data_IF_824658922466
#
_entry.id   IF_824658922466
#
_cell.length_a   1.000
_cell.length_b   1.000
_cell.length_c   1.000
_cell.angle_alpha   90.00
_cell.angle_beta   90.00
_cell.angle_gamma   90.00
#
_symmetry.space_group_name_H-M   'P 1'
#
loop_
_entity.id
_entity.type
_entity.pdbx_description
1 polymer ?
#
# COMPACT_ATOMS: atom_id res chain seq x y z
N UNK A 1 -4.27 7.93 8.69
CA UNK A 1 -4.13 6.58 9.53
C UNK A 1 -4.78 5.70 9.24
N UNK A 2 -6.75 5.87 9.28
CA UNK A 2 -7.43 4.59 9.35
C UNK A 2 -7.00 3.93 7.98
N UNK A 3 -6.73 4.32 6.74
CA UNK A 3 -6.49 3.44 5.46
C UNK A 3 -5.08 2.41 5.45
N UNK A 4 -4.30 2.84 6.33
CA UNK A 4 -3.38 2.72 5.98
C UNK A 4 -3.06 1.09 7.25
N UNK A 5 -4.18 1.46 8.70
CA UNK A 5 -4.03 0.35 9.65
C UNK A 5 -5.49 -0.92 8.79
N UNK A 6 -6.37 -0.31 8.73
CA UNK A 6 -7.10 -1.34 7.59
C UNK A 6 -6.26 -2.05 6.12
N UNK A 7 -4.97 -1.65 5.68
CA UNK A 7 -4.16 -2.38 5.13
C UNK A 7 -2.80 -3.49 5.84
N UNK A 8 -2.61 -2.93 6.35
CA UNK A 8 -1.90 -3.77 7.63
C UNK A 8 -2.94 -4.85 7.97
N UNK A 9 -4.21 -4.72 8.73
CA UNK A 9 -4.75 -5.75 9.27
C UNK A 9 -5.14 -6.68 8.16
N UNK A 10 -5.16 -6.59 6.73
CA UNK A 10 -5.66 -7.09 5.98
C UNK A 10 -4.36 -7.96 5.39
N UNK A 11 -2.57 -7.36 5.38
CA UNK A 11 -1.69 -8.07 4.87
C UNK A 11 -1.48 -9.11 6.11
N UNK A 12 -2.23 -8.91 7.48
CA UNK A 12 -2.02 -9.72 8.33
C UNK A 12 -2.67 -11.14 8.15
N UNK A 13 -4.21 -10.79 7.90
CA UNK A 13 -4.95 -11.75 7.55
C UNK A 13 -4.27 -12.89 6.44
N UNK A 14 -3.57 -12.04 5.32
CA UNK A 14 -3.00 -12.55 4.16
C UNK A 14 -1.54 -13.64 4.68
N UNK A 15 -1.12 -13.58 5.94
CA UNK A 15 -0.16 -14.11 6.78
C UNK A 15 1.27 -13.74 6.55
N UNK A 16 1.07 -11.76 6.57
CA UNK A 16 2.32 -10.76 6.10
C UNK A 16 2.18 -10.56 8.05
N UNK A 17 3.45 -11.09 8.39
CA UNK A 17 2.93 -10.63 10.25
C UNK A 17 3.97 -9.21 10.65
N UNK A 18 4.35 -8.78 9.52
CA UNK A 18 5.49 -7.52 9.55
C UNK A 18 5.38 -6.74 9.14
N UNK A 19 4.37 -6.39 7.92
CA UNK A 19 4.06 -5.74 6.56
C UNK A 19 4.74 -4.46 6.33
N UNK A 20 6.06 -4.13 5.80
CA UNK A 20 6.79 -2.91 5.44
C UNK A 20 5.80 -2.10 4.66
N UNK A 21 5.68 -1.33 4.88
CA UNK A 21 4.70 -0.12 4.48
C UNK A 21 5.62 1.20 4.00
N UNK A 22 5.18 0.95 2.75
CA UNK A 22 6.07 2.52 1.80
C UNK A 22 5.29 3.46 1.72
N UNK A 23 5.35 4.77 2.60
CA UNK A 23 4.03 6.20 2.39
C UNK A 23 4.78 6.96 0.80
N UNK A 24 3.88 7.12 0.07
CA UNK A 24 4.61 7.40 -1.18
C UNK A 24 4.24 8.88 -1.07
N UNK A 25 5.40 9.89 -1.69
CA UNK A 25 5.48 11.21 -1.90
C UNK A 25 6.50 11.15 -3.09
N UNK A 26 6.26 12.59 -3.94
CA UNK A 26 7.21 12.97 -5.14
C UNK A 26 8.19 13.13 -4.70
N UNK A 27 8.95 13.00 -3.66
CA UNK A 27 10.23 13.44 -3.36
C UNK A 27 10.71 12.60 -1.93
N UNK A 28 11.85 12.58 -1.38
CA UNK A 28 11.97 11.25 -0.08
C UNK A 28 12.48 11.91 0.56
N UNK A 29 12.40 13.47 1.21
CA UNK A 29 12.81 14.42 1.55
C UNK A 29 11.38 15.32 2.42
N UNK A 30 11.24 15.44 3.66
CA UNK A 30 9.95 16.03 4.35
C UNK A 30 10.22 17.56 3.99
N UNK A 31 9.23 18.43 2.89
CA UNK A 31 8.70 19.50 2.39
C UNK A 31 7.50 19.61 2.73
N UNK A 32 7.63 21.19 3.53
CA UNK A 32 6.51 21.35 4.13
C UNK A 32 5.63 22.21 2.71
N UNK A 33 5.85 22.61 1.88
CA UNK A 33 5.65 22.97 0.80
C UNK A 33 4.90 21.93 -0.25
N UNK A 34 5.04 20.72 0.15
CA UNK A 34 4.55 19.09 -0.49
C UNK A 34 3.58 18.32 0.42
N UNK A 35 2.18 18.45 0.60
CA UNK A 35 1.70 17.79 1.73
C UNK A 35 1.60 16.50 1.86
N UNK A 36 1.91 16.04 0.99
CA UNK A 36 2.57 14.38 0.73
C UNK A 36 3.42 13.79 1.37
N UNK A 37 4.29 14.13 1.46
CA UNK A 37 5.93 14.09 2.31
C UNK A 37 5.43 14.31 3.60
N UNK A 38 4.71 15.71 4.22
CA UNK A 38 4.66 15.70 5.45
C UNK A 38 3.55 14.69 5.73
N UNK A 39 2.49 14.13 5.29
CA UNK A 39 1.54 13.05 5.54
C UNK A 39 2.32 11.79 5.49
N UNK A 40 3.47 11.61 5.00
CA UNK A 40 4.27 10.56 5.10
C UNK A 40 4.86 10.25 6.08
N UNK A 41 5.50 11.64 6.20
CA UNK A 41 6.63 12.08 7.69
C UNK A 41 5.54 11.51 9.13
N UNK A 42 4.30 11.66 9.30
CA UNK A 42 3.71 11.94 10.12
C UNK A 42 3.10 10.53 10.43
N UNK A 43 2.69 9.79 9.14
CA UNK A 43 2.33 8.45 9.23
C UNK A 43 3.86 7.33 9.94
N UNK A 44 4.88 7.41 9.68
CA UNK A 44 6.13 6.67 9.68
C UNK A 44 6.09 7.06 11.32
N UNK A 45 5.91 8.71 11.78
CA UNK A 45 6.19 9.12 13.44
C UNK A 45 4.92 8.04 14.15
N UNK A 46 3.80 7.73 13.41
CA UNK A 46 2.73 7.69 13.93
C UNK A 46 2.91 5.82 14.50
N UNK A 47 3.04 5.22 13.51
CA UNK A 47 4.04 3.90 13.51
C UNK A 47 4.94 3.68 14.49
N UNK A 48 6.20 4.57 14.55
CA UNK A 48 7.08 4.12 15.38
C UNK A 48 6.77 4.37 16.90
N UNK A 49 5.81 5.22 16.61
CA UNK A 49 4.86 5.81 18.97
C UNK A 49 3.91 4.55 18.79
N UNK A 50 3.39 3.51 17.83
CA UNK A 50 3.14 2.56 18.33
C UNK A 50 1.55 2.78 17.96
N UNK A 51 0.57 4.06 17.33
CA UNK A 51 -0.06 4.33 16.97
C UNK A 51 -1.11 3.43 15.75
N UNK A 52 0.10 3.39 15.08
CA UNK A 52 -0.28 2.61 13.89
C UNK A 52 0.42 0.63 13.91
N UNK A 53 -0.69 -0.01 14.13
CA UNK A 53 0.11 -1.28 15.00
C UNK A 53 0.72 -2.33 13.79
N UNK A 54 1.52 -3.18 14.42
CA UNK A 54 1.77 -4.77 13.65
C UNK A 54 2.37 -4.59 12.27
N UNK A 55 3.40 -3.08 11.89
CA UNK A 55 3.86 -3.03 10.46
C UNK A 55 5.31 -2.28 11.26
N UNK A 56 6.03 -1.76 9.84
CA UNK A 56 7.00 -0.84 9.74
C UNK A 56 6.58 0.03 9.01
N UNK A 57 6.68 0.98 8.67
CA UNK A 57 6.12 2.11 8.05
C UNK A 57 7.30 2.95 8.13
N UNK A 58 7.19 3.41 6.34
CA UNK A 58 8.61 4.50 5.69
C UNK A 58 8.18 5.35 5.02
N UNK A 59 8.59 6.25 4.89
CA UNK A 59 7.65 7.61 4.20
C UNK A 59 8.32 9.16 4.72
N UNK A 60 8.84 9.95 3.87
CA UNK A 60 8.45 10.33 2.26
C UNK A 60 9.00 8.60 1.34
N UNK A 61 8.36 8.04 0.31
CA UNK A 61 9.71 7.60 -0.51
C UNK A 61 8.43 7.75 -1.58
N UNK A 62 9.60 8.14 -3.01
CA UNK A 62 9.32 7.72 -4.07
C UNK A 62 8.79 6.37 -4.62
N UNK A 63 8.36 6.23 -5.89
CA UNK A 63 7.96 4.61 -6.10
C UNK A 63 8.81 3.87 -6.28
N UNK A 64 10.00 4.63 -7.37
CA UNK A 64 10.95 3.73 -7.53
C UNK A 64 12.14 2.98 -6.16
N UNK A 65 11.81 3.87 -5.40
CA UNK A 65 12.84 3.26 -3.86
C UNK A 65 11.47 2.79 -3.05
N UNK A 66 10.18 2.27 -3.51
CA UNK A 66 9.62 1.47 -2.85
C UNK A 66 9.76 0.06 -3.07
N UNK A 67 9.73 0.07 -4.81
CA UNK A 67 10.05 -1.43 -4.82
C UNK A 67 11.16 -1.78 -5.57
N UNK A 68 12.52 -1.19 -5.30
CA UNK A 68 13.56 -1.25 -6.19
C UNK A 68 15.18 -1.00 -5.04
N UNK A 69 15.25 -2.19 -4.74
CA UNK A 69 16.60 -2.36 -3.50
C UNK A 69 18.12 -0.99 -4.16
N UNK A 70 18.16 -1.54 -5.71
CA UNK A 70 19.08 -0.86 -6.26
C UNK A 70 18.56 0.67 -6.01
N UNK A 71 17.54 1.17 -6.79
CA UNK A 71 16.58 2.57 -6.83
C UNK A 71 17.17 3.56 -5.11
N UNK A 72 17.00 2.24 -4.11
CA UNK A 72 17.12 3.02 -3.14
C UNK A 72 18.65 3.43 -2.21
N UNK A 73 18.97 1.96 -3.21
CA UNK A 73 20.99 2.17 -2.59
C UNK A 73 21.18 3.29 -3.65
N UNK A 74 20.93 3.42 -4.54
CA UNK A 74 21.83 4.63 -5.19
C UNK A 74 21.15 6.05 -4.79
N UNK A 75 20.49 6.46 -4.37
CA UNK A 75 19.81 7.70 -3.65
C UNK A 75 20.10 7.63 -1.83
N UNK A 76 21.09 6.56 -1.44
CA UNK A 76 21.40 6.47 -0.02
C UNK A 76 20.99 5.98 0.94
N UNK A 77 19.32 5.55 0.59
CA UNK A 77 18.07 5.81 1.60
C UNK A 77 18.36 4.26 2.44
N UNK A 78 18.57 4.34 3.37
CA UNK A 78 18.83 3.33 4.45
C UNK A 78 17.78 3.12 5.20
N UNK A 79 17.02 1.86 4.95
CA UNK A 79 15.41 1.32 5.80
C UNK A 79 14.99 0.19 5.03
N UNK A 80 14.31 -0.57 6.61
CA UNK A 80 14.13 -1.95 6.24
C UNK A 80 12.82 -2.16 5.56
N UNK A 81 11.85 -0.75 4.96
CA UNK A 81 10.98 -0.85 3.93
C UNK A 81 11.73 -0.36 2.44
N UNK A 82 12.36 0.20 1.93
CA UNK A 82 12.98 0.77 0.63
C UNK A 82 13.31 -0.74 -0.10
N UNK A 83 12.78 -0.56 -1.37
CA UNK A 83 13.08 -1.29 -1.84
C UNK A 83 12.43 -3.07 -1.83
N UNK A 84 11.79 -2.81 -0.57
CA UNK A 84 11.02 -4.03 0.00
C UNK A 84 9.75 -4.47 0.43
N UNK A 85 8.89 -3.35 -0.24
CA UNK A 85 7.38 -3.23 0.39
C UNK A 85 6.42 -3.74 0.30
N UNK A 86 5.88 -4.13 1.56
CA UNK A 86 4.64 -4.84 0.82
C UNK A 86 3.37 -4.40 1.49
N UNK A 87 3.05 -3.15 1.43
CA UNK A 87 1.69 -2.27 1.15
C UNK A 87 2.62 -0.91 0.77
N UNK A 88 2.17 -0.35 -0.44
CA UNK A 88 2.05 1.13 -0.94
C UNK A 88 1.35 2.00 -0.42
N UNK A 89 0.93 2.91 0.03
CA UNK A 89 -0.38 4.23 0.40
C UNK A 89 0.50 5.10 -0.03
N UNK A 90 -0.76 5.76 -1.25
CA UNK A 90 -0.39 6.26 -2.25
C UNK A 90 -1.03 7.58 -1.51
N UNK A 91 -0.47 8.74 -2.11
CA UNK A 91 -1.12 10.00 -1.44
C UNK A 91 -2.93 10.39 -1.79
N UNK A 92 -3.44 10.13 -3.24
CA UNK A 92 -4.68 10.14 -3.54
C UNK A 92 -5.34 9.56 -4.51
N UNK A 93 -6.31 9.13 -4.55
CA UNK A 93 -7.22 8.34 -6.00
C UNK A 93 -6.69 8.60 -6.88
N UNK A 94 -6.15 9.88 -7.20
CA UNK A 94 -5.70 9.41 -8.60
C UNK A 94 -4.35 9.03 -8.57
N UNK A 95 -3.50 8.95 -8.24
CA UNK A 95 -2.01 8.02 -8.24
C UNK A 95 -2.62 6.39 -7.98
N UNK A 96 -3.38 6.31 -6.88
CA UNK A 96 -3.56 4.61 -6.98
C UNK A 96 -4.53 4.21 -8.31
N UNK A 97 -5.50 4.94 -8.84
CA UNK A 97 -5.98 4.90 -10.05
C UNK A 97 -4.91 4.53 -10.95
N UNK A 98 -4.36 5.35 -11.15
CA UNK A 98 -3.33 5.37 -12.55
C UNK A 98 -2.37 4.30 -12.23
N UNK A 99 -1.76 3.83 -11.06
CA UNK A 99 -0.95 3.01 -10.60
C UNK A 99 -1.62 1.31 -10.99
N UNK A 100 -2.89 1.20 -10.22
CA UNK A 100 -3.18 0.10 -10.87
C UNK A 100 -3.52 -0.65 -12.31
N UNK A 101 -3.70 0.83 -12.81
CA UNK A 101 -3.62 0.85 -14.35
C UNK A 101 -2.60 0.20 -14.92
N UNK A 102 -1.76 0.87 -14.83
CA UNK A 102 -0.32 0.64 -15.14
C UNK A 102 -0.37 -0.57 -14.93
N UNK A 103 -0.28 -1.44 -13.90
CA UNK A 103 -0.06 -2.70 -13.39
C UNK A 103 -0.58 -3.59 -14.34
N UNK A 104 -1.82 -3.43 -14.69
CA UNK A 104 -2.68 -4.23 -15.42
C UNK A 104 -2.46 -3.93 -17.01
N UNK A 105 -2.32 -2.64 -17.31
CA UNK A 105 -2.41 -2.64 -18.87
C UNK A 105 -0.73 -2.32 -19.45
N UNK A 106 -0.04 -2.53 -18.71
CA UNK A 106 1.57 -2.03 -18.92
C UNK A 106 2.06 -3.22 -18.64
N UNK A 107 2.35 -3.11 -17.26
CA UNK A 107 2.95 -4.48 -16.57
C UNK A 107 2.20 -5.58 -16.76
N UNK A 108 0.97 -5.87 -17.45
CA UNK A 108 0.25 -7.00 -17.85
C UNK A 108 -0.17 -7.89 -16.45
N UNK A 109 0.10 -7.31 -15.50
CA UNK A 109 -0.31 -8.49 -14.32
C UNK A 109 -1.23 -7.96 -13.48
N UNK A 110 -2.24 -9.17 -13.35
CA UNK A 110 -3.76 -9.37 -12.98
C UNK A 110 -3.77 -8.50 -11.51
N UNK A 111 -4.52 -7.48 -11.31
CA UNK A 111 -4.97 -6.69 -9.90
C UNK A 111 -6.13 -7.01 -9.76
N UNK A 112 -6.37 -7.52 -8.49
CA UNK A 112 -7.63 -7.98 -7.35
C UNK A 112 -7.93 -6.43 -6.24
N UNK A 113 -8.71 -6.95 -6.06
CA UNK A 113 -9.29 -5.78 -4.72
C UNK A 113 -10.33 -6.35 -3.84
N UNK A 114 -10.32 -5.18 -2.68
CA UNK A 114 -10.54 -6.09 -1.60
C UNK A 114 -11.47 -4.47 -1.08
N UNK A 115 -12.24 -4.21 -0.52
CA UNK A 115 -13.13 -3.34 0.67
C UNK A 115 -12.81 -3.52 1.72
N UNK A 116 -12.12 -2.87 2.79
CA UNK A 116 -11.81 -3.24 4.51
C UNK A 116 -12.56 -2.07 4.99
N UNK A 117 -12.92 -2.68 6.21
CA UNK A 117 -13.25 -1.93 7.10
C UNK A 117 -14.95 -0.96 7.56
N UNK A 118 -15.64 -2.06 6.54
CA UNK A 118 -16.97 -2.25 6.52
C UNK A 118 -17.34 -3.63 7.28
N UNK A 119 -18.57 -4.07 8.04
CA UNK A 119 -18.98 -4.89 8.76
C UNK A 119 -19.06 -6.25 7.90
N UNK A 120 -19.67 -6.13 6.75
CA UNK A 120 -19.28 -7.50 5.68
C UNK A 120 -18.73 -6.71 4.77
N UNK A 121 -18.29 -8.17 3.57
CA UNK A 121 -17.52 -7.87 2.75
C UNK A 121 -18.03 -6.96 1.31
N UNK A 122 -17.49 -6.16 0.82
CA UNK A 122 -17.70 -5.77 -0.20
C UNK A 122 -16.42 -5.32 -1.45
N UNK A 123 -17.96 -6.54 -2.49
CA UNK A 123 -16.58 -6.01 -3.95
C UNK A 123 -17.02 -5.04 -5.11
N UNK A 124 -16.25 -4.59 -5.58
CA UNK A 124 -16.56 -3.75 -6.26
C UNK A 124 -15.45 -4.31 -7.19
N UNK A 125 -15.81 -4.26 -9.21
CA UNK A 125 -15.11 -4.81 -9.92
C UNK A 125 -14.99 -3.74 -11.03
N UNK A 126 -14.22 -3.60 -11.37
CA UNK A 126 -13.93 -2.94 -13.04
C UNK A 126 -14.71 -3.61 -14.09
N UNK A 127 -15.41 -2.92 -15.16
CA UNK A 127 -16.02 -3.64 -16.11
C UNK A 127 -15.08 -3.91 -17.56
N UNK A 128 -13.84 -3.81 -17.05
CA UNK A 128 -12.86 -4.04 -17.75
C UNK A 128 -11.70 -5.04 -16.98
N UNK A 129 -12.51 -6.00 -16.35
CA UNK A 129 -11.80 -6.88 -15.38
C UNK A 129 -11.60 -8.18 -15.85
N UNK A 130 -10.70 -8.73 -15.99
CA UNK A 130 -10.70 -9.99 -16.33
C UNK A 130 -11.58 -11.39 -15.34
N UNK A 131 -12.24 -12.38 -15.86
CA UNK A 131 -12.94 -13.05 -15.24
C UNK A 131 -12.24 -13.74 -14.21
N UNK A 132 -10.86 -14.04 -14.48
CA UNK A 132 -9.96 -14.42 -13.20
C UNK A 132 -9.88 -13.48 -12.38
N UNK A 133 -9.45 -12.09 -12.51
CA UNK A 133 -9.51 -11.22 -11.78
C UNK A 133 -10.89 -11.13 -10.76
N UNK A 134 -12.15 -11.09 -11.59
CA UNK A 134 -13.08 -11.01 -10.36
C UNK A 134 -13.16 -12.06 -9.71
N UNK A 135 -12.71 -13.70 -10.03
CA UNK A 135 -12.84 -14.52 -9.21
C UNK A 135 -11.88 -14.09 -8.14
N UNK A 136 -11.08 -13.86 -8.42
CA UNK A 136 -9.96 -13.25 -7.43
C UNK A 136 -10.34 -12.45 -6.29
N UNK A 137 -10.74 -11.69 -6.79
CA UNK A 137 -11.57 -9.65 -6.41
C UNK A 137 -12.49 -10.80 -4.96
N UNK A 138 -13.23 -11.91 -5.69
CA UNK A 138 -14.37 -12.31 -4.50
C UNK A 138 -13.76 -13.07 -3.62
N UNK A 139 -12.77 -14.09 -3.99
CA UNK A 139 -12.31 -15.31 -3.26
C UNK A 139 -11.42 -14.19 -1.92
N UNK A 140 -10.83 -13.16 -2.48
CA UNK A 140 -9.94 -12.19 -1.38
C UNK A 140 -11.15 -11.54 -0.48
N UNK A 141 -11.96 -11.31 -0.99
CA UNK A 141 -13.31 -10.72 -0.27
C UNK A 141 -13.73 -12.02 1.11
N UNK A 142 -13.91 -12.94 0.63
CA UNK A 142 -14.39 -14.19 1.24
C UNK A 142 -13.45 -14.59 2.31
N UNK A 143 -12.34 -14.36 1.72
CA UNK A 143 -10.83 -14.85 2.49
C UNK A 143 -10.94 -14.13 3.84
N UNK A 144 -10.66 -12.97 3.45
CA UNK A 144 -10.76 -11.65 4.21
C UNK A 144 -11.88 -11.45 5.66
N UNK A 145 -13.20 -12.00 5.42
CA UNK A 145 -14.02 -11.73 6.43
C UNK A 145 -13.66 -12.66 7.20
N UNK A 146 -13.59 -14.27 6.88
CA UNK A 146 -13.99 -15.49 7.72
C UNK A 146 -12.75 -15.78 9.20
N UNK A 147 -11.98 -14.46 8.98
CA UNK A 147 -10.62 -14.25 10.32
C UNK A 147 -11.28 -13.76 11.69
N UNK A 148 -12.51 -13.72 11.42
CA UNK A 148 -13.23 -13.32 13.42
C UNK A 148 -12.88 -14.32 14.39
#
# INVERSE_FOLDING_TARGET
AEILQNAVDLAHRLGIQRPRVAVLAPVEVVNPDIQDTVDAAALSKMAQRGQIKGCVVDGPLAFDNAVSKEAAQAKGIESEVAGDADIILVPNLGVGNALTKAITYIANKTVIAATVGASAPLVFTSRTESRQGKLLTIALAVYGAESE
#
